data_IF_817458073518
#
_entry.id   IF_817458073518
#
_cell.length_a   1.000
_cell.length_b   1.000
_cell.length_c   1.000
_cell.angle_alpha   90.00
_cell.angle_beta   90.00
_cell.angle_gamma   90.00
#
_symmetry.space_group_name_H-M   'P 1'
#
loop_
_entity.id
_entity.type
_entity.pdbx_description
1 polymer ?
#
# COMPACT_ATOMS: atom_id res chain seq x y z
N UNK A 1 -45.77 -51.24 47.55
CA UNK A 1 -44.86 -52.37 46.92
C UNK A 1 -44.26 -51.99 45.99
N UNK A 2 -42.99 -52.39 46.06
CA UNK A 2 -41.60 -52.83 45.14
C UNK A 2 -41.10 -51.34 45.35
N UNK A 3 -40.00 -51.31 46.36
CA UNK A 3 -38.69 -50.76 45.70
C UNK A 3 -37.92 -50.94 44.73
N UNK A 4 -36.99 -50.33 43.74
CA UNK A 4 -36.22 -50.99 42.32
C UNK A 4 -35.35 -49.81 42.59
N UNK A 5 -34.04 -50.76 42.95
CA UNK A 5 -32.54 -50.26 43.21
C UNK A 5 -31.82 -49.43 41.80
N UNK A 6 -30.99 -48.83 41.51
CA UNK A 6 -30.32 -48.67 40.24
C UNK A 6 -29.34 -49.72 40.02
N UNK A 7 -29.48 -50.34 38.95
CA UNK A 7 -28.54 -50.91 38.45
C UNK A 7 -27.14 -50.11 37.74
N UNK A 8 -26.06 -50.46 38.16
CA UNK A 8 -24.72 -50.14 37.16
C UNK A 8 -24.55 -50.34 35.85
N UNK A 9 -23.71 -49.20 34.70
CA UNK A 9 -24.07 -49.22 33.57
C UNK A 9 -23.10 -50.61 33.43
N UNK A 10 -23.57 -51.68 32.44
CA UNK A 10 -22.58 -52.54 31.57
C UNK A 10 -21.96 -52.40 30.69
N UNK A 11 -20.43 -52.67 30.62
CA UNK A 11 -19.12 -52.50 29.83
C UNK A 11 -19.93 -52.67 28.81
N UNK A 12 -20.35 -52.64 27.83
CA UNK A 12 -20.26 -53.07 26.48
C UNK A 12 -19.07 -52.67 25.52
N UNK A 13 -18.47 -53.97 25.35
CA UNK A 13 -17.47 -54.19 24.62
C UNK A 13 -17.11 -53.30 23.34
N UNK A 14 -16.32 -52.71 23.08
CA UNK A 14 -15.76 -52.11 21.61
C UNK A 14 -15.87 -52.79 20.36
N UNK A 15 -17.35 -52.51 19.70
CA UNK A 15 -17.28 -53.44 18.72
C UNK A 15 -16.21 -53.48 17.41
N UNK A 16 -15.36 -51.54 17.34
CA UNK A 16 -14.34 -51.44 16.56
C UNK A 16 -13.38 -52.27 17.16
N UNK A 17 -13.08 -51.93 18.48
CA UNK A 17 -11.69 -52.83 18.59
C UNK A 17 -11.64 -54.65 18.89
N UNK A 18 -12.69 -55.01 18.40
CA UNK A 18 -12.92 -56.63 17.89
C UNK A 18 -12.80 -57.25 16.64
N UNK A 19 -13.54 -55.64 16.20
CA UNK A 19 -12.74 -55.64 14.47
C UNK A 19 -11.78 -55.25 13.73
N UNK A 20 -10.80 -55.01 14.63
CA UNK A 20 -9.70 -54.56 14.37
C UNK A 20 -8.29 -55.40 14.75
N UNK A 21 -8.94 -56.34 15.81
CA UNK A 21 -8.52 -57.28 15.98
C UNK A 21 -8.66 -58.69 15.59
N UNK A 22 -9.46 -58.65 14.73
CA UNK A 22 -9.98 -60.14 13.70
C UNK A 22 -8.93 -60.33 12.85
N UNK A 23 -8.54 -61.79 13.14
CA UNK A 23 -7.34 -62.60 12.00
C UNK A 23 -8.83 -62.92 11.16
N UNK A 24 -8.11 -62.84 10.33
CA UNK A 24 -8.48 -63.84 8.69
C UNK A 24 -8.85 -65.56 9.64
N UNK A 25 -10.35 -66.30 9.75
CA UNK A 25 -10.19 -67.31 10.11
C UNK A 25 -9.30 -68.53 9.24
N UNK A 26 -9.03 -69.59 9.66
CA UNK A 26 -8.11 -69.90 8.84
C UNK A 26 -9.25 -71.07 7.95
N UNK A 27 -10.54 -71.08 8.40
CA UNK A 27 -12.05 -72.40 8.03
C UNK A 27 -12.85 -72.00 6.61
N UNK A 28 -12.42 -70.35 6.44
CA UNK A 28 -13.32 -69.63 5.26
C UNK A 28 -12.98 -69.58 3.80
N UNK A 29 -11.97 -69.74 3.54
CA UNK A 29 -10.96 -69.84 2.43
C UNK A 29 -10.75 -71.18 1.77
N UNK A 30 -12.15 -71.40 1.06
CA UNK A 30 -12.09 -72.88 0.07
C UNK A 30 -11.23 -72.40 -1.09
N UNK A 31 -10.11 -71.87 -1.37
CA UNK A 31 -9.36 -71.37 -2.69
C UNK A 31 -7.69 -71.67 -1.83
N UNK A 32 -6.94 -72.41 -2.68
CA UNK A 32 -5.53 -72.30 -3.01
C UNK A 32 -4.86 -71.24 -3.16
N UNK A 33 -4.90 -70.56 -2.24
CA UNK A 33 -3.82 -69.09 -2.09
C UNK A 33 -2.68 -69.64 -3.11
N UNK A 34 -2.08 -68.42 -3.59
CA UNK A 34 -0.43 -68.63 -4.74
C UNK A 34 0.44 -68.86 -3.23
N UNK A 35 1.31 -69.27 -3.14
CA UNK A 35 2.68 -69.39 -2.44
C UNK A 35 2.97 -68.22 -2.05
N UNK A 36 2.89 -67.33 -2.54
CA UNK A 36 3.37 -66.21 -2.63
C UNK A 36 3.24 -65.05 -1.58
N UNK A 37 1.35 -65.96 -1.16
CA UNK A 37 0.60 -64.89 -0.01
C UNK A 37 0.63 -66.05 1.28
N UNK A 38 0.97 -67.05 0.83
CA UNK A 38 0.96 -67.71 2.33
C UNK A 38 1.29 -67.33 3.46
N UNK A 39 2.68 -66.34 3.43
CA UNK A 39 3.08 -65.98 4.56
C UNK A 39 2.51 -64.33 5.38
N UNK A 40 1.35 -63.90 4.18
CA UNK A 40 0.18 -62.88 4.88
C UNK A 40 -0.97 -63.15 5.51
N UNK A 41 -1.29 -64.67 5.88
CA UNK A 41 -2.48 -64.81 6.40
C UNK A 41 -2.70 -64.15 8.15
N UNK A 42 -1.50 -64.13 8.30
CA UNK A 42 -1.56 -63.69 9.89
C UNK A 42 -1.48 -62.14 10.26
N UNK A 43 -1.84 -61.09 9.14
CA UNK A 43 -1.77 -59.83 9.07
C UNK A 43 -3.22 -59.35 9.77
N UNK A 44 -3.22 -58.47 10.06
CA UNK A 44 -4.82 -58.14 10.89
C UNK A 44 -5.19 -57.18 9.82
N UNK A 45 -6.26 -57.04 10.06
CA UNK A 45 -7.00 -56.04 9.13
C UNK A 45 -6.70 -54.69 8.93
N UNK A 46 -6.25 -54.23 9.65
CA UNK A 46 -5.50 -52.75 10.81
C UNK A 46 -4.27 -52.82 9.79
N UNK A 47 -3.63 -53.35 9.97
CA UNK A 47 -1.72 -53.84 9.12
C UNK A 47 -1.81 -54.22 8.14
N UNK A 48 -3.63 -54.81 7.22
CA UNK A 48 -3.28 -54.69 6.04
C UNK A 48 -3.74 -53.64 5.58
N UNK A 49 -4.38 -52.83 6.04
CA UNK A 49 -5.21 -51.17 5.71
C UNK A 49 -3.70 -50.82 5.41
N UNK A 50 -2.70 -50.82 6.49
CA UNK A 50 -1.16 -49.65 6.83
C UNK A 50 -0.82 -50.19 5.48
N UNK A 51 -0.60 -51.62 5.23
CA UNK A 51 0.20 -51.50 4.18
C UNK A 51 -0.43 -51.37 2.92
N UNK A 52 -1.46 -51.26 2.33
CA UNK A 52 -2.09 -50.97 1.32
C UNK A 52 -2.13 -49.62 0.75
N UNK A 53 -3.06 -48.60 2.50
CA UNK A 53 -2.29 -47.08 2.12
C UNK A 53 -1.17 -47.06 2.01
N UNK A 54 -0.05 -47.78 1.81
CA UNK A 54 1.62 -47.73 1.81
C UNK A 54 2.07 -47.40 -0.42
N UNK A 55 0.60 -48.10 -1.20
CA UNK A 55 0.67 -47.81 -2.56
C UNK A 55 -0.16 -46.55 -2.95
N UNK A 56 0.31 -45.72 -3.86
CA UNK A 56 -0.34 -44.57 -3.98
C UNK A 56 -1.51 -44.66 -4.44
N UNK A 57 -2.23 -46.15 -5.43
CA UNK A 57 -3.38 -46.20 -5.92
C UNK A 57 -4.76 -46.41 -4.70
N UNK A 58 -4.01 -46.72 -3.45
CA UNK A 58 -5.05 -47.05 -2.45
C UNK A 58 -4.83 -45.93 -0.81
N UNK A 59 -4.08 -45.24 -1.39
CA UNK A 59 -3.81 -44.57 -0.49
C UNK A 59 -4.74 -43.23 -0.33
N UNK A 60 -5.37 -42.91 1.15
CA UNK A 60 -6.38 -42.18 1.42
C UNK A 60 -5.97 -40.83 1.49
N UNK A 61 -4.45 -40.74 2.51
CA UNK A 61 -3.92 -39.28 2.90
C UNK A 61 -2.26 -39.42 2.51
N UNK A 62 -1.79 -38.22 2.06
CA UNK A 62 -0.68 -38.36 1.68
C UNK A 62 -0.02 -38.63 2.58
N UNK A 63 1.39 -39.15 3.11
CA UNK A 63 2.39 -39.32 4.11
C UNK A 63 3.17 -38.08 4.24
N UNK A 64 3.62 -37.75 5.67
CA UNK A 64 4.24 -36.26 6.03
C UNK A 64 5.48 -36.49 5.15
N UNK A 65 6.27 -35.41 4.92
CA UNK A 65 7.17 -35.68 4.27
C UNK A 65 8.57 -36.16 4.54
N UNK A 66 8.70 -36.95 5.48
CA UNK A 66 9.66 -37.46 6.45
C UNK A 66 9.66 -39.00 6.09
N UNK A 67 8.23 -39.36 5.50
CA UNK A 67 8.24 -41.14 5.65
C UNK A 67 8.67 -41.37 4.03
N UNK A 68 9.67 -42.24 3.91
CA UNK A 68 10.26 -43.07 2.67
C UNK A 68 9.65 -44.01 2.00
N UNK A 69 8.85 -43.63 0.98
CA UNK A 69 7.37 -44.37 0.71
C UNK A 69 8.56 -44.61 -1.27
N UNK A 70 8.68 -45.85 -1.50
CA UNK A 70 9.72 -46.40 -2.45
C UNK A 70 8.21 -46.73 -3.47
N UNK A 71 7.11 -46.65 -3.29
CA UNK A 71 5.93 -46.76 -4.08
C UNK A 71 5.74 -45.28 -4.74
N UNK A 72 5.86 -44.05 -3.88
CA UNK A 72 5.30 -42.61 -4.36
C UNK A 72 6.86 -42.53 -4.95
N UNK A 73 8.05 -42.73 -4.94
CA UNK A 73 8.61 -42.71 -5.50
C UNK A 73 9.34 -43.05 -6.96
N UNK A 74 8.64 -44.26 -7.20
CA UNK A 74 8.46 -44.90 -8.24
C UNK A 74 7.50 -44.20 -9.09
N UNK A 75 6.34 -44.18 -8.93
CA UNK A 75 5.08 -42.97 -9.32
C UNK A 75 5.68 -41.96 -9.62
N UNK A 76 6.61 -40.89 -8.84
CA UNK A 76 7.55 -40.13 -9.40
C UNK A 76 8.09 -40.11 -10.26
N UNK A 77 9.00 -41.18 -10.38
CA UNK A 77 9.98 -41.50 -11.60
C UNK A 77 9.47 -41.46 -12.93
N UNK A 78 8.03 -42.37 -13.00
CA UNK A 78 6.89 -42.56 -13.71
C UNK A 78 6.48 -41.15 -14.51
N UNK A 79 6.65 -40.22 -13.80
CA UNK A 79 5.51 -39.20 -14.33
C UNK A 79 7.15 -38.30 -14.92
N UNK A 80 8.59 -38.66 -14.91
CA UNK A 80 9.59 -37.86 -15.33
C UNK A 80 10.10 -38.87 -16.39
N UNK A 81 9.42 -39.94 -16.87
CA UNK A 81 9.74 -40.99 -18.34
C UNK A 81 9.14 -40.38 -19.30
N UNK A 82 10.50 -40.21 -20.69
CA UNK A 82 10.00 -39.87 -21.84
C UNK A 82 11.41 -39.30 -22.07
N UNK A 83 11.29 -38.58 -23.13
CA UNK A 83 11.63 -37.24 -23.45
C UNK A 83 11.64 -36.03 -22.44
N UNK A 84 12.49 -34.48 -22.90
CA UNK A 84 12.57 -33.89 -22.24
C UNK A 84 10.92 -33.28 -22.70
N UNK A 85 11.18 -33.14 -24.09
CA UNK A 85 9.90 -32.63 -24.71
C UNK A 85 8.59 -32.88 -24.07
N UNK A 86 8.70 -34.32 -24.29
CA UNK A 86 7.33 -35.25 -23.26
C UNK A 86 6.96 -34.90 -22.40
N UNK A 87 7.83 -34.97 -21.63
CA UNK A 87 7.86 -34.44 -19.89
C UNK A 87 7.22 -33.42 -19.94
N UNK A 88 7.68 -32.33 -20.38
CA UNK A 88 7.25 -30.87 -20.76
C UNK A 88 6.17 -30.85 -20.98
N UNK A 89 5.52 -31.39 -22.05
CA UNK A 89 4.23 -31.51 -22.72
C UNK A 89 3.27 -32.02 -21.90
N UNK A 90 3.99 -33.01 -21.05
CA UNK A 90 2.86 -33.56 -19.94
C UNK A 90 2.39 -32.57 -19.08
N UNK A 91 3.27 -32.07 -18.30
CA UNK A 91 2.98 -31.28 -17.14
C UNK A 91 2.53 -30.43 -17.58
N UNK A 92 2.81 -29.42 -18.76
CA UNK A 92 1.97 -28.47 -19.34
C UNK A 92 0.65 -28.54 -19.65
N UNK A 93 0.39 -29.93 -20.18
CA UNK A 93 -1.16 -30.35 -20.05
C UNK A 93 -1.92 -30.63 -19.15
N UNK A 94 -1.25 -31.36 -17.59
CA UNK A 94 -1.65 -30.98 -16.26
C UNK A 94 -1.87 -29.36 -16.22
N UNK A 95 -1.11 -28.78 -15.95
CA UNK A 95 -1.23 -26.91 -15.86
C UNK A 95 -2.31 -26.51 -16.61
N UNK A 96 -2.58 -27.24 -18.25
CA UNK A 96 -4.28 -26.50 -18.77
C UNK A 96 -5.40 -26.77 -18.19
N UNK A 97 -5.51 -28.34 -17.64
CA UNK A 97 -6.24 -28.89 -16.87
C UNK A 97 -6.71 -27.90 -15.34
N UNK A 98 -5.71 -28.15 -14.65
CA UNK A 98 -5.55 -26.76 -13.08
C UNK A 98 -5.97 -25.53 -13.67
N UNK A 99 -5.48 -24.50 -14.63
CA UNK A 99 -6.39 -23.31 -15.27
C UNK A 99 -7.43 -23.72 -15.53
N UNK A 100 -8.15 -24.69 -16.19
CA UNK A 100 -9.22 -24.46 -17.20
C UNK A 100 -10.40 -24.73 -15.40
N UNK A 101 -9.98 -25.33 -14.32
CA UNK A 101 -10.08 -25.55 -13.23
C UNK A 101 -10.15 -24.48 -12.37
N UNK A 102 -9.31 -23.29 -12.38
CA UNK A 102 -9.18 -22.48 -11.75
C UNK A 102 -8.44 -21.95 -10.56
N UNK A 103 -7.60 -23.22 -10.77
CA UNK A 103 -6.51 -24.07 -9.86
C UNK A 103 -5.22 -23.23 -9.98
N UNK A 104 -5.32 -22.04 -9.42
CA UNK A 104 -3.97 -21.12 -10.36
C UNK A 104 -2.59 -22.01 -9.42
N UNK A 105 -2.84 -21.92 -8.31
CA UNK A 105 -1.31 -22.75 -7.63
C UNK A 105 -0.98 -23.86 -7.92
N UNK A 106 -1.39 -24.39 -8.06
CA UNK A 106 -1.29 -26.12 -9.13
C UNK A 106 -0.91 -25.90 -10.12
N UNK A 107 -1.98 -25.07 -10.86
CA UNK A 107 -1.11 -24.72 -12.44
C UNK A 107 0.04 -24.01 -12.55
N UNK A 108 0.16 -23.30 -11.70
CA UNK A 108 2.21 -22.28 -11.18
C UNK A 108 2.78 -23.34 -11.28
N UNK A 109 2.35 -24.66 -10.60
CA UNK A 109 3.33 -25.25 -10.05
C UNK A 109 3.63 -26.81 -11.15
N UNK A 110 2.64 -27.19 -11.84
CA UNK A 110 2.78 -27.70 -12.75
C UNK A 110 3.41 -27.10 -14.09
N UNK A 111 3.67 -26.31 -14.45
CA UNK A 111 4.51 -24.76 -15.12
C UNK A 111 5.93 -24.37 -15.03
N UNK A 112 6.03 -24.64 -13.65
CA UNK A 112 7.09 -24.88 -13.00
C UNK A 112 8.39 -26.03 -13.32
N UNK A 113 7.07 -26.96 -13.18
CA UNK A 113 7.82 -28.80 -13.13
C UNK A 113 8.34 -28.84 -14.77
N UNK A 114 7.57 -28.08 -15.65
CA UNK A 114 7.52 -28.64 -16.93
C UNK A 114 8.71 -27.79 -17.23
N UNK A 115 8.95 -26.09 -17.02
CA UNK A 115 10.10 -25.60 -17.35
C UNK A 115 11.93 -25.97 -16.59
N UNK A 116 11.45 -26.75 -15.67
CA UNK A 116 12.27 -27.49 -14.40
C UNK A 116 12.95 -28.47 -15.75
N UNK A 117 12.01 -29.51 -16.03
CA UNK A 117 12.43 -30.61 -16.82
C UNK A 117 13.23 -30.66 -18.13
N UNK A 118 12.37 -29.01 -18.67
CA UNK A 118 13.53 -28.83 -20.17
C UNK A 118 15.03 -27.95 -19.81
N UNK A 119 15.33 -27.99 -18.25
CA UNK A 119 16.69 -27.30 -17.77
C UNK A 119 17.80 -28.39 -17.72
N UNK A 120 17.00 -29.37 -17.46
CA UNK A 120 18.02 -30.97 -17.05
C UNK A 120 18.85 -30.81 -18.05
N UNK A 121 20.28 -30.82 -17.62
CA UNK A 121 21.47 -31.44 -18.90
C UNK A 121 21.20 -32.65 -19.86
N UNK A 122 21.47 -32.45 -21.05
CA UNK A 122 21.07 -33.89 -22.05
C UNK A 122 21.32 -35.18 -21.41
N UNK A 123 23.00 -34.75 -20.69
CA UNK A 123 23.79 -36.09 -20.06
C UNK A 123 23.88 -35.76 -18.75
N UNK A 124 23.13 -37.35 -17.90
CA UNK A 124 23.55 -36.81 -16.65
C UNK A 124 24.84 -36.73 -16.41
N UNK A 125 25.37 -36.19 -15.34
CA UNK A 125 26.91 -35.98 -14.94
C UNK A 125 26.79 -37.20 -14.96
N UNK A 126 28.08 -38.31 -15.12
CA UNK A 126 28.71 -39.14 -14.98
C UNK A 126 28.09 -40.45 -15.56
N UNK A 127 26.83 -40.15 -16.89
CA UNK A 127 26.83 -41.61 -17.53
C UNK A 127 27.90 -42.12 -18.20
N UNK A 128 28.11 -43.64 -18.64
CA UNK A 128 28.80 -44.26 -19.41
C UNK A 128 28.29 -44.43 -20.10
N UNK A 129 29.19 -44.25 -21.71
CA UNK A 129 29.21 -43.90 -22.93
C UNK A 129 28.27 -45.11 -23.32
N UNK A 130 28.11 -46.55 -22.83
CA UNK A 130 26.85 -47.32 -23.04
C UNK A 130 25.90 -47.70 -22.93
N UNK A 131 25.31 -46.79 -21.46
CA UNK A 131 23.70 -46.58 -21.61
C UNK A 131 23.26 -45.24 -22.89
N UNK A 132 24.31 -44.39 -23.52
CA UNK A 132 23.76 -43.62 -24.70
C UNK A 132 23.63 -44.48 -25.68
N UNK A 133 23.76 -45.59 -25.78
CA UNK A 133 23.92 -46.36 -27.10
C UNK A 133 22.76 -46.82 -27.05
N UNK A 134 21.90 -47.19 -26.07
CA UNK A 134 20.70 -48.14 -26.19
C UNK A 134 19.05 -47.75 -26.37
N UNK A 135 19.41 -46.20 -26.84
CA UNK A 135 18.14 -44.81 -26.71
C UNK A 135 18.53 -44.06 -27.72
N UNK A 136 19.09 -44.50 -28.47
CA UNK A 136 19.23 -43.79 -30.01
C UNK A 136 17.72 -44.23 -30.77
N UNK A 137 16.67 -44.10 -30.31
CA UNK A 137 15.48 -43.56 -31.82
C UNK A 137 15.88 -42.49 -32.57
N UNK A 138 16.37 -42.75 -33.77
CA UNK A 138 16.59 -41.41 -34.65
C UNK A 138 15.62 -40.48 -34.57
N UNK A 139 15.93 -39.46 -33.76
CA UNK A 139 15.10 -38.41 -32.97
C UNK A 139 15.80 -37.34 -33.57
N UNK A 140 15.38 -36.86 -34.83
CA UNK A 140 15.38 -35.08 -35.31
C UNK A 140 16.33 -34.40 -34.35
N UNK A 141 17.58 -33.90 -33.61
CA UNK A 141 17.73 -33.24 -32.55
C UNK A 141 17.38 -31.76 -32.67
N UNK A 142 17.39 -31.46 -34.10
CA UNK A 142 16.93 -30.08 -34.60
C UNK A 142 15.42 -29.96 -34.27
N UNK A 143 14.33 -30.99 -34.31
CA UNK A 143 13.18 -30.91 -34.84
C UNK A 143 12.78 -30.77 -32.90
N UNK A 144 13.69 -31.27 -32.26
CA UNK A 144 13.24 -31.31 -30.58
C UNK A 144 13.69 -30.37 -29.92
N UNK A 145 15.32 -30.00 -30.21
CA UNK A 145 15.38 -28.53 -29.68
C UNK A 145 14.40 -27.46 -30.21
N UNK A 146 13.63 -27.68 -31.50
CA UNK A 146 12.28 -26.73 -32.18
C UNK A 146 11.50 -26.82 -30.81
N UNK A 147 10.56 -27.99 -31.04
CA UNK A 147 9.64 -28.14 -29.66
C UNK A 147 10.01 -27.93 -28.36
N UNK A 148 11.38 -28.24 -28.13
CA UNK A 148 11.37 -27.81 -26.51
C UNK A 148 11.46 -26.14 -26.30
N UNK A 149 11.73 -25.44 -27.02
CA UNK A 149 11.57 -24.07 -27.22
C UNK A 149 10.20 -23.69 -27.52
N UNK A 150 9.54 -24.20 -28.56
CA UNK A 150 7.82 -24.01 -28.04
C UNK A 150 7.27 -23.82 -27.28
N UNK A 151 7.60 -25.00 -26.29
CA UNK A 151 7.24 -25.35 -25.32
C UNK A 151 7.06 -24.30 -23.78
N UNK A 152 9.17 -24.42 -24.29
CA UNK A 152 9.79 -23.19 -23.34
C UNK A 152 9.00 -21.88 -22.98
N UNK A 153 8.31 -21.21 -24.57
CA UNK A 153 7.61 -20.42 -24.34
C UNK A 153 6.29 -20.45 -23.84
N UNK A 154 5.55 -21.02 -23.92
CA UNK A 154 3.75 -21.61 -23.72
C UNK A 154 4.04 -21.60 -22.24
N UNK A 155 5.04 -22.62 -21.72
CA UNK A 155 4.74 -22.62 -20.07
C UNK A 155 5.25 -21.71 -19.45
N UNK A 156 6.48 -20.76 -20.03
CA UNK A 156 6.32 -19.24 -19.30
C UNK A 156 5.65 -18.18 -19.70
N UNK A 157 4.98 -18.26 -20.84
CA UNK A 157 3.38 -17.67 -20.94
C UNK A 157 2.11 -18.03 -20.01
N UNK A 158 2.05 -19.19 -19.95
CA UNK A 158 1.06 -19.68 -18.93
C UNK A 158 1.18 -19.73 -17.53
N UNK A 159 2.83 -19.82 -17.46
CA UNK A 159 2.72 -19.43 -15.77
C UNK A 159 2.67 -17.73 -15.19
N UNK A 160 3.00 -17.06 -16.54
CA UNK A 160 2.79 -15.29 -16.07
C UNK A 160 1.15 -15.33 -16.03
N UNK A 161 0.63 -16.03 -16.67
CA UNK A 161 -0.85 -16.10 -16.52
C UNK A 161 -1.79 -16.05 -15.30
N UNK A 162 -0.91 -17.48 -15.13
CA UNK A 162 -1.30 -17.91 -13.28
C UNK A 162 -0.93 -16.85 -12.56
N UNK A 163 -0.04 -16.21 -12.19
CA UNK A 163 1.16 -15.30 -11.56
C UNK A 163 -0.60 -14.00 -11.40
N UNK A 164 -1.06 -13.85 -12.47
CA UNK A 164 -1.88 -12.09 -12.72
C UNK A 164 -3.26 -12.66 -12.49
N UNK A 165 -3.70 -13.84 -12.22
CA UNK A 165 -4.74 -14.49 -11.83
C UNK A 165 -5.06 -14.44 -10.20
N UNK A 166 -3.66 -14.96 -10.21
CA UNK A 166 -3.64 -15.08 -8.14
C UNK A 166 -3.11 -14.42 -7.63
N UNK A 167 -3.41 -12.71 -8.20
CA UNK A 167 -3.09 -11.54 -7.46
C UNK A 167 -3.82 -11.19 -6.34
N UNK A 168 -3.34 -11.72 -5.11
CA UNK A 168 -3.36 -10.76 -3.55
C UNK A 168 -2.81 -9.64 -3.42
N UNK A 169 -1.62 -9.34 -4.15
CA UNK A 169 -0.33 -8.62 -3.56
C UNK A 169 0.86 -8.08 -4.62
N UNK A 170 0.97 -6.96 -4.54
CA UNK A 170 2.34 -5.86 -5.14
C UNK A 170 3.34 -7.33 -5.69
N UNK A 171 3.79 -7.65 -4.54
CA UNK A 171 5.24 -8.41 -4.48
C UNK A 171 5.82 -9.92 -5.59
N UNK A 172 4.50 -10.60 -5.76
CA UNK A 172 4.62 -11.02 -7.24
C UNK A 172 4.85 -10.90 -8.35
N UNK A 173 4.76 -9.96 -8.90
CA UNK A 173 4.53 -9.12 -9.89
C UNK A 173 5.83 -8.98 -10.26
N UNK A 174 6.92 -9.28 -9.89
CA UNK A 174 8.44 -8.83 -10.26
C UNK A 174 8.68 -9.95 -11.25
N UNK A 175 8.58 -11.32 -10.70
CA UNK A 175 8.43 -12.60 -11.45
C UNK A 175 7.68 -12.69 -12.81
N UNK A 176 6.60 -12.32 -12.94
CA UNK A 176 5.61 -11.82 -14.12
C UNK A 176 6.07 -11.25 -14.68
N UNK A 177 6.50 -10.28 -14.91
CA UNK A 177 7.37 -9.38 -15.93
C UNK A 177 8.78 -10.65 -16.04
N UNK A 178 9.44 -11.02 -15.17
CA UNK A 178 10.42 -11.88 -15.79
C UNK A 178 10.21 -12.98 -16.80
N UNK A 179 9.20 -13.85 -16.65
CA UNK A 179 8.62 -14.50 -17.54
C UNK A 179 8.46 -14.49 -18.75
N UNK A 180 7.58 -13.39 -18.28
CA UNK A 180 6.84 -12.99 -19.97
C UNK A 180 8.09 -12.16 -21.09
N UNK A 181 9.16 -11.74 -20.39
CA UNK A 181 10.25 -10.94 -20.51
C UNK A 181 11.06 -12.82 -21.79
N UNK A 182 11.26 -13.56 -21.07
CA UNK A 182 11.33 -14.27 -21.53
C UNK A 182 11.21 -14.96 -22.87
N UNK A 183 9.60 -15.40 -22.68
CA UNK A 183 8.49 -15.66 -23.41
C UNK A 183 8.18 -14.58 -24.68
N UNK A 184 8.97 -13.41 -24.38
CA UNK A 184 9.01 -12.19 -25.70
C UNK A 184 10.22 -12.59 -26.25
N UNK A 185 11.59 -12.79 -25.43
CA UNK A 185 12.69 -13.03 -26.12
C UNK A 185 12.59 -14.61 -27.25
N UNK A 186 12.02 -15.32 -26.25
CA UNK A 186 11.63 -16.59 -27.14
C UNK A 186 10.82 -16.44 -28.74
N UNK A 187 9.82 -15.66 -28.58
CA UNK A 187 8.93 -15.24 -29.51
C UNK A 187 8.42 -14.18 -29.29
N UNK A 188 9.16 -12.93 -29.99
CA UNK A 188 8.58 -11.50 -29.74
C UNK A 188 7.02 -11.14 -30.60
N UNK A 189 6.53 -12.26 -31.23
CA UNK A 189 5.01 -11.65 -32.24
C UNK A 189 4.13 -12.70 -31.11
N UNK A 190 4.02 -12.98 -29.86
CA UNK A 190 3.21 -13.49 -29.25
C UNK A 190 2.31 -12.56 -28.78
N UNK A 191 1.41 -12.73 -28.94
CA UNK A 191 0.50 -11.84 -28.78
C UNK A 191 -0.12 -11.85 -27.64
N UNK A 192 -0.36 -13.03 -27.30
CA UNK A 192 -0.76 -13.35 -25.64
C UNK A 192 0.13 -12.74 -24.64
N UNK A 193 1.67 -12.44 -25.12
CA UNK A 193 2.41 -12.12 -23.80
C UNK A 193 2.55 -10.67 -23.22
N UNK A 194 2.45 -10.13 -25.21
CA UNK A 194 2.31 -8.28 -25.39
C UNK A 194 0.55 -7.83 -24.35
N UNK A 195 -0.58 -9.03 -24.76
CA UNK A 195 -1.23 -8.55 -23.51
C UNK A 195 -1.38 -8.93 -22.24
N UNK A 196 -0.69 -9.30 -21.30
CA UNK A 196 -0.86 -10.13 -20.34
C UNK A 196 0.35 -8.84 -19.85
N UNK A 197 1.28 -8.85 -20.72
CA UNK A 197 2.64 -7.47 -20.18
C UNK A 197 2.15 -6.44 -19.53
N UNK A 198 0.81 -5.55 -20.85
CA UNK A 198 0.41 -4.37 -20.79
C UNK A 198 -0.49 -4.55 -19.59
N UNK A 199 -1.28 -5.86 -19.35
CA UNK A 199 -2.46 -6.08 -17.94
C UNK A 199 -1.32 -5.86 -16.89
N UNK A 200 -0.63 -6.60 -16.94
CA UNK A 200 0.59 -6.51 -15.54
C UNK A 200 1.09 -5.25 -15.01
N UNK A 201 1.17 -4.43 -16.27
CA UNK A 201 1.96 -3.23 -16.05
C UNK A 201 0.98 -2.34 -15.84
N UNK A 202 -0.32 -2.38 -16.15
CA UNK A 202 -1.59 -1.63 -15.73
C UNK A 202 -1.93 -1.87 -14.39
N UNK A 203 -1.85 -2.73 -14.05
CA UNK A 203 -2.18 -2.99 -12.70
C UNK A 203 -1.21 -2.97 -11.46
N UNK A 204 0.09 -2.67 -11.99
CA UNK A 204 1.21 -1.73 -11.46
C UNK A 204 1.19 -0.39 -11.22
N UNK A 205 0.40 0.16 -12.17
CA UNK A 205 0.22 1.89 -11.48
C UNK A 205 1.86 2.28 -12.68
N UNK A 206 2.06 1.23 -13.35
CA UNK A 206 3.40 1.51 -14.53
C UNK A 206 2.60 1.90 -16.29
N UNK A 207 1.92 3.22 -15.90
CA UNK A 207 1.46 3.32 -17.23
C UNK A 207 2.28 3.43 -18.44
N UNK A 208 3.04 4.01 -18.31
CA UNK A 208 4.35 4.20 -19.74
C UNK A 208 4.83 2.61 -20.15
N UNK A 209 5.07 2.09 -19.02
CA UNK A 209 5.92 0.80 -20.02
C UNK A 209 4.75 -0.42 -20.53
N UNK A 210 3.00 0.24 -19.47
CA UNK A 210 2.15 -0.31 -20.36
C UNK A 210 1.74 -0.01 -21.71
N UNK A 211 1.59 1.13 -22.03
CA UNK A 211 1.74 1.21 -23.19
C UNK A 211 2.42 1.08 -24.56
N UNK A 212 3.49 1.71 -23.83
CA UNK A 212 4.87 0.98 -24.60
C UNK A 212 4.38 -1.21 -24.99
N UNK A 213 3.82 -1.57 -24.04
CA UNK A 213 3.67 -3.03 -24.27
C UNK A 213 2.61 -2.92 -25.23
N UNK A 214 1.24 -2.64 -24.88
CA UNK A 214 -0.18 -3.08 -25.48
C UNK A 214 0.73 -2.23 -26.92
N UNK A 215 1.27 -1.02 -27.51
CA UNK A 215 2.17 -0.85 -28.61
C UNK A 215 2.80 -1.76 -29.21
N UNK A 216 3.59 -2.21 -28.60
CA UNK A 216 4.06 -3.34 -29.16
C UNK A 216 2.83 -4.57 -29.71
N UNK A 217 2.51 -5.04 -29.05
CA UNK A 217 1.14 -6.02 -29.13
C UNK A 217 0.45 -5.66 -30.07
N UNK A 218 0.04 -4.94 -30.53
CA UNK A 218 -0.80 -4.06 -31.18
C UNK A 218 -0.07 -4.13 -32.91
N UNK A 219 1.46 -3.50 -33.12
CA UNK A 219 2.34 -3.52 -34.01
C UNK A 219 2.53 -4.94 -34.65
N UNK A 220 1.97 -6.10 -33.73
CA UNK A 220 2.02 -7.55 -34.35
C UNK A 220 0.92 -7.82 -35.01
N UNK A 221 -0.20 -7.44 -33.99
CA UNK A 221 -1.58 -7.61 -34.74
C UNK A 221 -2.45 -6.42 -34.02
N UNK A 222 -2.76 -5.72 -34.99
CA UNK A 222 -3.55 -4.35 -35.12
C UNK A 222 -4.51 -4.97 -35.02
N UNK A 223 -5.39 -5.47 -35.60
CA UNK A 223 -6.96 -5.93 -34.85
C UNK A 223 -7.57 -6.92 -33.74
N UNK A 224 -6.25 -6.69 -32.98
CA UNK A 224 -6.50 -7.58 -31.77
C UNK A 224 -7.44 -6.47 -31.23
N UNK A 225 -8.93 -6.93 -30.57
CA UNK A 225 -9.94 -6.29 -29.90
C UNK A 225 -9.38 -6.40 -28.57
N UNK A 226 -8.96 -7.12 -27.73
CA UNK A 226 -8.24 -7.23 -26.01
C UNK A 226 -7.60 -6.40 -26.06
N UNK A 227 -6.45 -5.79 -26.74
CA UNK A 227 -5.55 -4.89 -26.72
C UNK A 227 -5.94 -3.89 -26.93
N UNK A 228 -6.94 -3.13 -27.70
CA UNK A 228 -7.42 -2.11 -27.89
C UNK A 228 -8.01 -1.85 -26.67
N UNK A 229 -8.82 -2.65 -25.98
CA UNK A 229 -9.52 -2.17 -24.75
C UNK A 229 -8.78 -1.83 -23.62
N UNK A 230 -7.48 -2.83 -23.47
CA UNK A 230 -6.72 -2.38 -22.56
C UNK A 230 -6.22 -1.03 -23.03
N UNK A 231 -5.94 -0.86 -24.18
CA UNK A 231 -4.81 0.65 -24.49
C UNK A 231 -6.19 1.99 -24.15
N UNK A 232 -7.29 1.77 -24.24
CA UNK A 232 -8.29 2.28 -24.01
C UNK A 232 -8.39 2.28 -22.22
N UNK A 233 -7.98 1.64 -21.60
CA UNK A 233 -8.23 1.49 -19.92
C UNK A 233 -6.51 2.25 -19.45
N UNK A 234 -5.59 2.09 -20.30
CA UNK A 234 -4.02 2.58 -19.74
C UNK A 234 -4.57 4.24 -19.83
N UNK A 235 -4.94 4.48 -21.64
CA UNK A 235 -5.02 5.99 -21.38
C UNK A 235 -6.00 6.43 -20.65
N UNK A 236 -7.56 5.98 -19.79
CA UNK A 236 -8.11 6.36 -19.19
C UNK A 236 -7.31 6.49 -17.81
N UNK A 237 -6.98 5.69 -17.48
CA UNK A 237 -5.83 5.69 -16.10
C UNK A 237 -4.68 6.92 -16.10
N UNK A 238 -4.29 7.51 -17.25
CA UNK A 238 -3.18 8.12 -17.59
C UNK A 238 -3.72 9.58 -17.70
N UNK A 239 -4.74 9.52 -18.03
CA UNK A 239 -5.39 11.68 -18.07
C UNK A 239 -6.13 11.50 -16.69
N UNK A 240 -6.53 10.34 -16.19
CA UNK A 240 -6.63 10.73 -14.55
C UNK A 240 -5.52 10.88 -13.71
N UNK A 241 -4.51 10.35 -13.38
CA UNK A 241 -3.68 10.54 -12.90
C UNK A 241 -3.34 11.73 -13.18
N UNK A 242 -2.85 12.47 -14.79
CA UNK A 242 -2.52 13.72 -15.13
C UNK A 242 -3.14 14.73 -14.38
N UNK A 243 -4.38 14.29 -14.54
CA UNK A 243 -5.71 15.88 -13.86
C UNK A 243 -5.41 15.98 -12.77
N UNK A 244 -5.23 14.47 -11.89
CA UNK A 244 -4.77 14.77 -10.22
C UNK A 244 -3.75 16.20 -9.85
N UNK A 245 -2.35 15.29 -10.76
CA UNK A 245 -1.18 16.05 -10.73
C UNK A 245 -1.41 17.12 -11.12
N UNK A 246 -2.05 17.41 -12.13
CA UNK A 246 -2.16 18.92 -12.78
C UNK A 246 -2.96 19.63 -11.66
N UNK A 247 -3.95 19.55 -10.83
CA UNK A 247 -4.67 19.70 -9.72
C UNK A 247 -4.04 20.24 -8.60
N UNK A 248 -2.86 19.09 -8.55
CA UNK A 248 -1.69 19.42 -7.31
C UNK A 248 -0.88 20.35 -6.99
N UNK A 249 0.18 20.47 -9.11
CA UNK A 249 0.80 22.04 -9.21
C UNK A 249 0.44 23.08 -8.81
N UNK A 250 -0.77 22.98 -9.59
CA UNK A 250 -1.81 24.59 -9.56
C UNK A 250 -2.06 24.89 -8.08
N UNK A 251 -2.54 23.79 -7.26
CA UNK A 251 -2.33 24.14 -5.63
C UNK A 251 -1.23 24.56 -4.93
N UNK A 252 -0.11 24.12 -5.21
CA UNK A 252 1.07 24.41 -4.81
C UNK A 252 1.68 25.31 -5.33
N UNK A 253 2.10 25.30 -6.76
CA UNK A 253 1.83 27.13 -7.43
C UNK A 253 1.12 28.08 -6.93
N UNK A 254 -0.62 28.03 -6.54
CA UNK A 254 -1.17 29.42 -5.96
C UNK A 254 -0.80 29.09 -4.48
N UNK A 255 -0.38 28.61 -3.64
CA UNK A 255 0.05 28.43 -1.86
C UNK A 255 1.61 29.82 -1.99
N UNK A 256 2.56 28.51 -2.81
CA UNK A 256 3.88 29.41 -3.21
C UNK A 256 3.56 30.91 -3.24
N UNK A 257 2.58 31.53 -4.44
CA UNK A 257 2.19 32.75 -5.12
C UNK A 257 1.77 33.82 -4.18
N UNK A 258 0.80 33.08 -3.28
CA UNK A 258 -0.12 34.10 -2.50
C UNK A 258 1.60 33.95 -1.10
N UNK A 259 2.08 33.02 -0.86
CA UNK A 259 3.37 33.17 0.50
C UNK A 259 3.43 34.21 -0.45
N UNK A 260 4.71 34.57 -1.65
CA UNK A 260 5.70 35.30 -1.78
C UNK A 260 5.09 36.58 -1.90
N UNK A 261 3.54 36.57 -2.65
CA UNK A 261 3.25 37.57 -2.64
C UNK A 261 2.92 38.61 -0.71
N UNK A 262 2.51 37.93 -0.07
CA UNK A 262 2.59 37.80 1.09
C UNK A 262 3.68 38.74 2.08
N UNK A 263 4.89 37.68 1.45
CA UNK A 263 5.86 38.52 2.10
C UNK A 263 6.44 39.52 1.18
N UNK A 264 6.20 39.97 0.19
CA UNK A 264 6.47 41.31 -0.29
C UNK A 264 5.44 42.31 -0.21
N UNK A 265 4.38 42.06 0.57
CA UNK A 265 3.66 42.82 0.77
C UNK A 265 3.85 43.43 1.84
N UNK A 266 4.30 42.63 2.46
CA UNK A 266 4.80 43.12 4.07
C UNK A 266 6.03 43.67 4.15
N UNK A 267 7.25 43.11 3.30
CA UNK A 267 8.23 43.97 3.10
C UNK A 267 7.76 45.74 2.28
N UNK A 268 7.29 45.62 1.68
CA UNK A 268 7.11 46.79 1.28
C UNK A 268 6.49 47.99 1.74
N UNK A 269 5.29 47.57 2.50
CA UNK A 269 4.91 48.27 3.85
C UNK A 269 5.75 48.38 4.66
N UNK A 270 6.95 47.96 4.86
CA UNK A 270 8.22 47.81 6.10
C UNK A 270 7.44 47.75 7.65
N UNK A 271 7.00 46.20 7.78
CA UNK A 271 6.08 45.78 8.86
C UNK A 271 7.33 44.64 8.97
N UNK A 272 7.50 44.65 9.94
CA UNK A 272 8.42 43.69 11.04
C UNK A 272 7.99 42.72 11.67
N UNK A 273 7.97 41.17 10.92
CA UNK A 273 7.63 39.96 11.31
C UNK A 273 8.08 39.38 12.16
N UNK A 274 7.81 38.46 13.48
CA UNK A 274 8.82 37.70 13.96
C UNK A 274 8.09 36.59 14.20
N UNK A 275 8.62 35.51 13.97
CA UNK A 275 7.96 33.70 14.40
C UNK A 275 8.94 33.44 15.60
N UNK A 276 7.91 33.00 16.94
CA UNK A 276 8.54 32.19 17.69
C UNK A 276 8.28 30.57 17.57
N UNK A 277 9.20 29.79 18.52
CA UNK A 277 9.44 28.29 18.53
C UNK A 277 7.72 27.91 18.43
N UNK A 278 6.95 28.44 19.36
CA UNK A 278 5.32 27.44 19.42
C UNK A 278 4.85 28.69 19.33
N UNK A 279 4.45 28.84 18.15
CA UNK A 279 3.23 29.93 17.74
C UNK A 279 1.94 29.49 18.12
N UNK A 280 1.24 30.15 18.44
CA UNK A 280 -0.57 29.87 19.19
C UNK A 280 -0.97 29.57 17.63
N UNK A 281 -1.92 28.13 17.98
CA UNK A 281 -2.51 27.96 16.68
C UNK A 281 -4.15 28.99 16.90
N UNK A 282 -4.45 29.62 15.58
CA UNK A 282 -4.81 30.55 15.30
C UNK A 282 -6.09 30.19 14.18
N UNK A 283 -6.51 28.92 14.01
CA UNK A 283 -6.91 28.43 12.98
C UNK A 283 -6.60 29.79 11.94
N UNK A 284 -8.01 30.22 11.56
CA UNK A 284 -8.27 31.44 10.18
C UNK A 284 -7.93 32.68 10.26
N UNK A 285 -7.33 33.03 11.54
CA UNK A 285 -7.03 34.40 11.66
C UNK A 285 -5.85 34.48 11.46
N UNK A 286 -4.75 34.40 10.09
CA UNK A 286 -3.82 34.71 9.69
C UNK A 286 -3.62 35.91 9.12
N UNK A 287 -2.42 36.30 9.01
CA UNK A 287 -2.36 37.37 8.05
C UNK A 287 -2.72 37.30 7.06
N UNK A 288 -3.67 37.92 5.97
CA UNK A 288 -4.50 37.88 4.95
C UNK A 288 -4.05 39.01 3.87
N UNK A 289 -3.85 38.64 2.22
CA UNK A 289 -4.24 39.78 1.64
C UNK A 289 -6.04 39.55 1.42
N UNK A 290 -6.33 40.69 0.82
CA UNK A 290 -7.68 40.84 0.64
C UNK A 290 -8.02 39.99 -0.56
N UNK A 291 -7.23 40.30 -1.76
CA UNK A 291 -6.67 39.02 -2.91
C UNK A 291 -5.61 39.00 -2.88
N UNK A 292 -5.08 37.61 -2.91
CA UNK A 292 -4.06 36.77 -2.52
C UNK A 292 -2.74 37.44 -4.10
N UNK A 293 -3.38 37.44 -5.03
CA UNK A 293 -2.81 37.28 -6.47
C UNK A 293 -2.47 39.08 -6.40
N UNK A 294 -2.88 40.10 -6.04
CA UNK A 294 -2.36 41.23 -5.85
C UNK A 294 -1.36 41.69 -4.47
N UNK A 295 0.01 41.80 -4.32
CA UNK A 295 0.55 42.43 -3.22
C UNK A 295 0.54 43.73 -2.94
N UNK A 296 -0.59 44.47 -3.92
CA UNK A 296 -1.23 46.00 -3.81
C UNK A 296 -2.22 46.35 -2.41
N UNK A 297 -2.92 44.98 -2.73
CA UNK A 297 -4.07 44.57 -2.32
C UNK A 297 -4.19 45.24 -0.42
N UNK A 298 -5.25 45.29 -0.23
CA UNK A 298 -5.44 45.76 1.80
C UNK A 298 -4.72 44.46 2.31
N UNK A 299 -3.95 44.60 3.47
CA UNK A 299 -3.57 43.48 4.23
C UNK A 299 -4.43 43.65 5.89
N UNK A 300 -4.82 41.90 5.60
CA UNK A 300 -6.15 42.42 7.28
C UNK A 300 -5.49 41.57 8.13
N UNK A 301 -4.91 42.15 9.72
CA UNK A 301 -4.33 41.80 10.41
C UNK A 301 -4.93 40.94 11.80
N UNK A 302 -5.04 39.73 12.23
CA UNK A 302 -5.78 39.26 13.45
C UNK A 302 -4.57 40.45 14.43
N UNK A 303 -5.81 40.65 15.68
CA UNK A 303 -5.44 41.56 16.73
C UNK A 303 -5.99 41.17 17.53
N UNK A 304 -5.19 41.27 18.85
CA UNK A 304 -5.58 40.97 20.50
C UNK A 304 -5.50 42.58 21.18
N UNK A 305 -6.11 42.52 21.26
CA UNK A 305 -6.80 43.86 22.60
C UNK A 305 -6.75 43.44 24.10
N UNK A 306 -5.60 43.43 24.74
CA UNK A 306 -5.38 42.88 26.16
C UNK A 306 -5.33 44.03 27.26
N UNK A 307 -6.00 43.39 28.43
CA UNK A 307 -6.60 44.41 29.40
C UNK A 307 -5.21 44.19 30.26
N UNK A 308 -4.23 44.55 30.72
CA UNK A 308 -3.37 43.06 31.40
C UNK A 308 -3.69 43.98 33.25
N UNK A 309 -4.15 44.88 33.79
CA UNK A 309 -4.30 45.41 34.77
C UNK A 309 -5.79 44.14 35.09
N UNK A 310 -6.71 43.96 34.62
CA UNK A 310 -7.69 42.92 34.51
C UNK A 310 -7.21 41.63 34.37
N UNK A 311 -6.86 40.75 33.40
CA UNK A 311 -5.95 39.99 33.13
C UNK A 311 -7.12 39.07 31.95
N UNK A 312 -7.67 40.55 31.46
CA UNK A 312 -9.04 40.36 29.86
C UNK A 312 -8.02 40.27 29.14
N UNK A 313 -8.45 39.30 27.59
CA UNK A 313 -8.85 39.68 26.32
C UNK A 313 -9.45 39.88 25.51
N UNK A 314 -9.74 41.00 24.32
CA UNK A 314 -10.27 40.85 23.47
C UNK A 314 -10.02 40.07 21.93
N UNK A 315 -10.51 39.24 21.20
CA UNK A 315 -9.55 39.00 19.98
C UNK A 315 -10.42 39.51 18.85
N UNK A 316 -9.84 40.07 17.71
CA UNK A 316 -10.63 40.45 16.33
C UNK A 316 -9.73 39.67 15.52
N UNK A 317 -10.68 38.96 14.37
CA UNK A 317 -9.92 37.61 13.56
C UNK A 317 -9.27 38.53 12.39
N UNK A 318 -10.30 39.70 12.02
CA UNK A 318 -9.17 40.35 10.99
C UNK A 318 -9.66 41.77 10.66
N UNK A 319 -8.53 42.75 11.12
CA UNK A 319 -8.50 44.26 11.21
C UNK A 319 -7.83 44.77 9.81
N UNK A 320 -8.36 45.29 8.98
CA UNK A 320 -7.76 45.69 7.91
C UNK A 320 -6.74 46.80 7.90
N UNK A 321 -5.63 46.83 7.54
CA UNK A 321 -4.36 48.11 7.44
C UNK A 321 -5.04 49.49 7.51
N UNK A 322 -5.65 50.17 6.75
CA UNK A 322 -6.95 50.95 6.42
C UNK A 322 -7.21 51.35 7.52
N UNK A 323 -7.72 50.53 8.62
CA UNK A 323 -8.59 50.11 9.87
C UNK A 323 -8.20 51.35 11.00
N UNK A 324 -8.74 51.84 12.11
CA UNK A 324 -8.19 52.40 12.97
C UNK A 324 -8.36 51.58 14.60
N UNK A 325 -7.93 51.62 15.63
CA UNK A 325 -7.44 51.12 16.85
C UNK A 325 -9.09 51.93 17.59
N UNK A 326 -9.23 52.94 17.33
CA UNK A 326 -10.56 53.63 17.66
C UNK A 326 -12.11 52.62 16.82
N UNK A 327 -11.64 52.79 15.86
CA UNK A 327 -12.98 51.72 15.50
C UNK A 327 -13.29 50.81 15.97
N UNK A 328 -12.51 50.25 16.09
CA UNK A 328 -12.21 48.71 16.81
C UNK A 328 -12.82 48.34 18.26
N UNK A 329 -11.73 49.77 18.65
CA UNK A 329 -12.42 49.89 20.58
C UNK A 329 -13.75 50.49 20.65
N UNK A 330 -14.48 51.24 20.03
CA UNK A 330 -15.64 52.18 19.74
C UNK A 330 -16.90 50.90 20.55
N UNK A 331 -16.69 49.84 19.51
CA UNK A 331 -17.75 48.47 20.06
C UNK A 331 -17.67 47.52 20.56
N UNK A 332 -16.26 47.37 21.03
CA UNK A 332 -15.39 46.73 22.11
C UNK A 332 -15.80 47.52 23.55
N UNK A 333 -15.78 48.80 23.81
CA UNK A 333 -15.30 49.25 25.39
C UNK A 333 -16.97 50.17 25.04
N UNK A 334 -17.59 50.32 26.56
CA UNK A 334 -16.95 49.25 27.59
C UNK A 334 -17.50 47.73 28.01
N UNK A 335 -16.45 47.36 28.26
CA UNK A 335 -16.61 45.77 28.64
C UNK A 335 -17.87 45.70 29.54
N UNK A 336 -18.24 44.65 29.48
CA UNK A 336 -19.42 43.72 30.75
C UNK A 336 -18.75 43.49 31.92
N UNK A 337 -17.14 43.32 31.93
CA UNK A 337 -16.62 43.43 33.63
C UNK A 337 -16.32 44.54 33.74
N UNK A 338 -16.19 45.57 33.22
CA UNK A 338 -15.93 46.84 33.60
C UNK A 338 -16.62 47.60 34.91
N UNK A 339 -17.08 46.67 35.70
CA UNK A 339 -17.96 47.73 37.06
C UNK A 339 -17.54 48.96 37.24
N UNK A 340 -16.79 49.89 37.24
CA UNK A 340 -15.82 50.65 37.34
C UNK A 340 -16.05 51.66 36.56
N UNK A 341 -16.15 51.48 35.22
CA UNK A 341 -16.23 52.08 34.40
C UNK A 341 -14.88 53.06 33.70
N UNK A 342 -13.98 52.40 34.18
CA UNK A 342 -12.75 52.71 34.06
C UNK A 342 -12.27 52.80 32.62
N UNK A 343 -12.58 51.69 31.97
CA UNK A 343 -12.04 51.70 30.24
C UNK A 343 -13.22 52.03 29.01
N UNK A 344 -13.63 53.14 29.37
CA UNK A 344 -14.02 54.45 28.52
C UNK A 344 -13.23 54.40 26.92
N UNK A 345 -14.21 54.90 26.28
CA UNK A 345 -13.29 55.10 24.93
C UNK A 345 -12.39 56.16 24.94
N UNK A 346 -12.75 57.19 25.24
CA UNK A 346 -12.16 58.15 25.50
C UNK A 346 -10.87 58.24 27.13
N UNK A 347 -10.93 57.22 27.88
CA UNK A 347 -10.53 57.40 28.92
C UNK A 347 -9.54 56.36 28.73
N UNK A 348 -9.14 55.63 27.90
CA UNK A 348 -8.29 54.58 27.64
C UNK A 348 -6.90 54.97 27.06
N UNK A 349 -5.87 54.46 27.26
CA UNK A 349 -4.83 54.81 26.36
C UNK A 349 -4.40 53.10 25.53
N UNK A 350 -3.49 53.15 24.58
CA UNK A 350 -3.39 52.12 23.55
C UNK A 350 -1.52 51.94 23.83
N UNK A 351 -1.03 50.88 24.14
CA UNK A 351 0.55 50.94 24.01
C UNK A 351 0.73 49.54 22.95
N UNK A 352 1.46 49.55 22.64
CA UNK A 352 2.05 48.41 21.76
C UNK A 352 3.47 48.09 22.19
N UNK A 353 3.86 47.03 21.54
CA UNK A 353 5.61 46.54 22.14
C UNK A 353 6.67 46.77 20.89
N UNK A 354 7.43 46.93 21.06
CA UNK A 354 8.99 47.11 20.15
C UNK A 354 9.38 45.69 19.94
N UNK A 355 10.12 46.20 19.00
CA UNK A 355 11.44 45.18 18.24
C UNK A 355 12.54 45.45 19.33
N UNK A 356 13.03 46.43 20.45
CA UNK A 356 13.90 46.59 21.14
C UNK A 356 13.22 46.01 22.47
N UNK A 357 12.00 45.18 22.90
CA UNK A 357 11.48 44.67 23.77
C UNK A 357 10.59 46.31 24.86
N UNK A 358 10.97 47.56 24.31
CA UNK A 358 9.87 48.91 24.93
C UNK A 358 8.76 48.95 24.18
N UNK A 359 8.18 50.01 24.98
CA UNK A 359 6.50 50.21 24.61
C UNK A 359 6.47 51.63 23.81
N UNK A 360 6.00 51.58 22.80
CA UNK A 360 5.48 52.71 22.28
C UNK A 360 3.52 53.39 22.34
N UNK A 361 3.67 54.13 22.96
CA UNK A 361 2.08 54.43 22.68
C UNK A 361 1.60 54.39 21.18
N UNK A 362 0.55 53.36 21.16
CA UNK A 362 -0.53 53.62 20.20
C UNK A 362 -1.26 54.45 20.01
N UNK A 363 -1.09 55.42 18.68
CA UNK A 363 -2.32 57.10 18.84
C UNK A 363 -3.59 55.67 18.39
N UNK A 364 -4.85 56.00 18.89
CA UNK A 364 -6.30 55.45 18.71
C UNK A 364 -6.64 55.61 17.08
N UNK A 365 -6.35 57.07 16.97
CA UNK A 365 -6.80 57.67 15.63
C UNK A 365 -5.72 57.19 14.30
N UNK A 366 -5.00 56.67 14.59
CA UNK A 366 -3.65 55.74 13.68
C UNK A 366 -4.48 55.18 13.06
N UNK A 367 -4.25 54.47 11.44
CA UNK A 367 -4.34 53.84 10.80
C UNK A 367 -3.49 52.72 11.36
N UNK A 368 -3.75 51.01 11.17
CA UNK A 368 -2.95 50.01 11.43
C UNK A 368 -1.58 50.23 10.53
N UNK A 369 -1.81 50.23 9.48
CA UNK A 369 -0.42 50.60 8.41
C UNK A 369 0.73 51.59 8.98
N UNK A 370 0.19 52.88 9.71
CA UNK A 370 0.84 53.86 10.04
C UNK A 370 1.87 53.42 11.29
N UNK A 371 1.01 52.72 12.19
CA UNK A 371 1.66 52.09 13.58
C UNK A 371 2.98 50.95 12.93
N UNK A 372 2.17 49.90 12.02
CA UNK A 372 3.26 48.63 11.89
C UNK A 372 3.92 49.24 10.88
N UNK A 373 4.17 49.94 9.72
CA UNK A 373 5.22 50.71 8.75
C UNK A 373 6.18 51.59 9.45
N UNK A 374 6.27 51.96 10.62
CA UNK A 374 7.24 52.47 11.43
C UNK A 374 7.92 51.75 11.78
N UNK A 375 8.37 50.47 11.47
CA UNK A 375 9.40 49.58 11.55
C UNK A 375 10.08 49.26 13.04
N UNK A 376 9.13 49.87 13.81
CA UNK A 376 9.26 49.57 15.11
C UNK A 376 8.80 48.89 16.07
N UNK A 377 7.51 48.63 15.45
CA UNK A 377 6.40 47.78 16.14
C UNK A 377 6.62 46.46 15.71
N UNK A 378 7.16 45.27 16.42
CA UNK A 378 6.47 43.88 15.84
C UNK A 378 5.17 43.28 15.65
N UNK A 379 5.12 42.74 14.86
CA UNK A 379 4.14 41.46 14.68
C UNK A 379 4.88 40.44 14.94
N UNK A 380 3.77 39.61 15.94
CA UNK A 380 4.34 38.36 16.66
C UNK A 380 3.97 37.60 16.26
N UNK A 381 4.21 36.47 15.61
CA UNK A 381 3.60 34.47 14.84
C UNK A 381 1.94 35.35 14.33
N UNK A 382 2.63 36.33 13.31
CA UNK A 382 1.35 37.18 12.65
C UNK A 382 0.36 37.62 13.63
N UNK A 383 0.54 37.67 14.63
CA UNK A 383 -0.73 38.29 15.50
C UNK A 383 -0.15 40.00 15.83
N UNK A 384 -1.10 40.82 15.74
CA UNK A 384 -0.79 41.82 16.60
C UNK A 384 -1.27 42.31 18.08
N UNK A 385 -0.37 42.81 18.96
CA UNK A 385 -0.67 42.81 20.35
C UNK A 385 -0.87 43.94 20.77
N UNK A 386 -1.78 44.68 21.21
CA UNK A 386 -2.74 45.96 21.48
C UNK A 386 -2.91 46.05 23.01
N UNK A 387 -2.27 46.74 24.41
CA UNK A 387 -2.15 46.64 25.26
C UNK A 387 -3.49 47.79 25.75
N UNK A 388 -3.97 48.03 26.59
CA UNK A 388 -5.42 48.33 26.92
C UNK A 388 -5.48 49.15 28.22
N UNK A 389 -4.77 50.33 28.65
CA UNK A 389 -4.55 50.68 29.74
C UNK A 389 -5.58 51.88 30.41
N UNK A 390 -6.09 51.99 31.37
CA UNK A 390 -6.97 53.48 31.74
C UNK A 390 -5.63 54.59 32.00
N UNK A 391 -6.18 55.64 31.76
CA UNK A 391 -5.31 57.09 31.37
C UNK A 391 -4.82 57.38 32.91
N UNK A 392 -5.31 56.94 33.72
CA UNK A 392 -5.17 57.14 35.13
C UNK A 392 -4.32 56.15 36.04
N UNK A 393 -4.09 54.78 35.05
CA UNK A 393 -3.04 53.93 35.89
C UNK A 393 -2.11 53.60 34.77
N UNK A 394 -1.83 54.02 33.64
CA UNK A 394 -0.92 53.85 32.33
C UNK A 394 0.13 54.46 33.30
N UNK A 395 1.09 55.22 33.83
CA UNK A 395 1.95 55.77 34.32
C UNK A 395 2.45 54.71 34.77
N UNK A 396 1.53 54.13 36.40
CA UNK A 396 2.06 52.88 37.09
C UNK A 396 2.08 51.51 35.83
N UNK A 397 1.82 51.31 35.44
CA UNK A 397 2.01 50.09 34.42
C UNK A 397 2.33 50.20 33.78
N UNK A 398 3.07 51.07 33.37
CA UNK A 398 4.73 51.51 32.13
C UNK A 398 5.90 50.83 32.97
N UNK A 399 5.46 51.38 34.63
CA UNK A 399 6.76 51.21 35.19
C UNK A 399 6.97 50.08 34.88
N UNK A 400 5.73 49.46 36.39
CA UNK A 400 5.94 47.75 36.38
C UNK A 400 6.09 46.68 34.86
N UNK A 401 5.57 47.62 33.80
CA UNK A 401 6.15 46.57 32.79
C UNK A 401 7.39 46.55 32.26
N UNK A 402 8.28 47.85 32.68
CA UNK A 402 9.24 47.55 32.32
C UNK A 402 10.16 47.16 33.71
N UNK A 403 9.79 47.39 34.82
CA UNK A 403 10.13 46.38 36.12
C UNK A 403 10.51 44.88 35.66
N UNK A 404 9.39 44.36 34.92
CA UNK A 404 8.98 42.80 34.74
C UNK A 404 9.87 42.33 33.65
N UNK A 405 10.45 42.91 32.70
CA UNK A 405 11.16 43.08 31.25
C UNK A 405 12.43 43.11 31.92
N UNK A 406 13.22 44.07 32.78
CA UNK A 406 14.28 44.06 33.23
C UNK A 406 14.76 42.47 33.95
N UNK A 407 14.13 42.13 33.84
CA UNK A 407 14.70 40.74 34.84
C UNK A 407 14.41 39.74 34.31
N UNK A 408 14.18 39.69 33.10
CA UNK A 408 14.32 38.11 31.90
C UNK A 408 15.54 38.39 30.90
#
# INVERSE_FOLDING_TARGET
>A
MASITPQQPSETPDIVDMISKARLDPKVASADVPPSLANKRQVTADELYKELNRYPLFMTELPAEDEDNEYLEAFKALAYEGTRAEIAENFKTQGNEAVREKRWLDAREFYSKALAALKVPKVPAGASPAELEMKVEEVDEVAEEKRERSLEETCHANRALCQLEMSITALLNRIDVCDLLISLKLNSRNVKAWYRAASACLALDKLPEALDACECGLRVEPANTALAIVKSKIEKRTTHVAGIERSRQEREERVRSEESNLKYALKSRNIVSRTTKDPPDMEDATIKLENPVEPTSTLSFPVIFLYPLQAQSDFVKACAETETLSEHLSYILPPPWDQTGEYGVEGTECYMETVAGGLIKAGRKLTLLKLLGSGKVEVLDGLVKVNVVPKAKASIWIEEFKLRRGKQ
#
